data_IF_617520892385
#
_entry.id   IF_617520892385
#
_cell.length_a   1.000
_cell.length_b   1.000
_cell.length_c   1.000
_cell.angle_alpha   90.00
_cell.angle_beta   90.00
_cell.angle_gamma   90.00
#
_symmetry.space_group_name_H-M   'P 1'
#
loop_
_entity.id
_entity.type
_entity.pdbx_description
1 polymer ?
#
# COMPACT_ATOMS: atom_id res chain seq x y z
N UNK A 1 -5.34 10.48 -11.40
CA UNK A 1 -5.08 9.56 -13.17
C UNK A 1 -5.14 8.36 -12.41
N UNK A 2 -6.23 7.53 -13.33
CA UNK A 2 -6.80 6.01 -13.36
C UNK A 2 -5.83 5.31 -14.03
N UNK A 3 -5.19 4.17 -14.24
CA UNK A 3 -4.07 3.05 -14.42
C UNK A 3 -5.27 1.29 -14.55
N UNK A 4 -5.05 0.86 -15.60
CA UNK A 4 -5.28 -0.21 -15.33
C UNK A 4 -3.92 -1.44 -15.23
N UNK A 5 -3.90 -2.07 -14.24
CA UNK A 5 -2.64 -2.96 -14.92
C UNK A 5 -2.77 -4.36 -13.69
N UNK A 6 -2.09 -5.68 -14.03
CA UNK A 6 -2.04 -6.38 -13.60
C UNK A 6 -0.93 -7.22 -13.02
N UNK A 7 -0.93 -7.72 -11.74
CA UNK A 7 0.44 -8.28 -11.20
C UNK A 7 -0.32 -9.42 -10.63
N UNK A 8 0.86 -10.25 -10.97
CA UNK A 8 0.92 -11.68 -10.40
C UNK A 8 2.19 -11.99 -8.90
N UNK A 9 2.67 -10.80 -9.21
CA UNK A 9 3.68 -11.29 -8.34
C UNK A 9 3.64 -9.38 -7.61
N UNK A 10 3.75 -9.55 -6.29
CA UNK A 10 3.53 -8.38 -5.18
C UNK A 10 4.94 -7.13 -5.41
N UNK A 11 5.87 -8.23 -5.36
CA UNK A 11 6.91 -7.58 -5.63
C UNK A 11 7.35 -6.49 -6.36
N UNK A 12 6.65 -7.03 -7.49
CA UNK A 12 6.53 -6.17 -9.11
C UNK A 12 5.69 -5.12 -9.01
N UNK A 13 4.53 -5.36 -8.11
CA UNK A 13 3.82 -4.33 -7.93
C UNK A 13 4.00 -3.45 -7.29
N UNK A 14 4.44 -3.24 -5.91
CA UNK A 14 5.27 -2.89 -5.14
C UNK A 14 6.50 -1.72 -5.40
N UNK A 15 7.57 -2.40 -6.37
CA UNK A 15 8.31 -1.51 -7.73
C UNK A 15 7.75 -0.78 -8.52
N UNK A 16 6.90 -0.77 -8.90
CA UNK A 16 6.03 -0.37 -10.12
C UNK A 16 5.40 1.27 -9.25
N UNK A 17 4.49 0.63 -8.10
CA UNK A 17 4.03 2.02 -7.42
C UNK A 17 4.54 2.76 -6.86
N UNK A 18 6.27 2.39 -6.49
CA UNK A 18 7.20 3.18 -6.02
C UNK A 18 7.39 4.19 -7.07
N UNK A 19 8.03 3.48 -8.22
CA UNK A 19 8.38 4.49 -9.74
C UNK A 19 7.09 5.32 -9.79
N UNK A 20 6.13 5.07 -9.50
CA UNK A 20 4.77 5.89 -9.68
C UNK A 20 4.59 6.92 -8.76
N UNK A 21 5.27 6.85 -7.43
CA UNK A 21 5.82 7.83 -6.19
C UNK A 21 6.76 9.07 -6.84
N UNK A 22 8.10 8.19 -7.43
CA UNK A 22 8.95 8.79 -7.42
C UNK A 22 8.68 9.65 -9.02
N UNK A 23 7.66 9.81 -9.62
CA UNK A 23 6.74 10.60 -10.65
C UNK A 23 6.26 11.55 -10.01
N UNK A 24 5.73 11.73 -9.01
CA UNK A 24 4.85 12.55 -8.23
C UNK A 24 3.78 11.67 -8.33
N UNK A 25 2.92 11.14 -8.40
CA UNK A 25 1.99 9.85 -8.79
C UNK A 25 1.90 9.28 -7.41
N UNK A 26 0.97 9.85 -6.05
CA UNK A 26 0.73 8.53 -5.01
C UNK A 26 -0.71 7.97 -4.92
N UNK A 27 -0.60 6.53 -4.77
CA UNK A 27 -1.09 5.71 -4.87
C UNK A 27 -2.54 6.64 -3.87
N UNK A 28 -3.89 6.80 -4.17
CA UNK A 28 -5.26 6.88 -3.31
C UNK A 28 -5.97 5.84 -3.02
N UNK A 29 -5.98 4.92 -4.43
CA UNK A 29 -6.76 3.81 -4.46
C UNK A 29 -6.85 2.74 -5.33
N UNK A 30 -7.06 1.20 -4.43
CA UNK A 30 -6.80 0.54 -5.65
C UNK A 30 -8.56 -0.38 -5.51
N UNK A 31 -8.86 -0.74 -6.72
CA UNK A 31 -9.92 -1.75 -7.18
C UNK A 31 -9.41 -2.74 -7.60
N UNK A 32 -10.25 -4.01 -6.71
CA UNK A 32 -10.32 -5.73 -6.77
C UNK A 32 -9.92 -5.67 -8.62
N UNK A 33 -10.81 -4.78 -9.00
CA UNK A 33 -10.63 -5.53 -10.18
C UNK A 33 -9.37 -5.03 -11.63
N UNK A 34 -8.23 -4.22 -11.15
CA UNK A 34 -6.75 -3.73 -11.40
C UNK A 34 -6.68 -2.42 -11.08
N UNK A 35 -7.68 -2.05 -11.00
CA UNK A 35 -7.87 -0.42 -11.07
C UNK A 35 -7.10 0.47 -10.09
N UNK A 36 -6.16 1.03 -10.70
CA UNK A 36 -5.39 1.77 -9.44
C UNK A 36 -5.79 3.53 -9.94
N UNK A 37 -5.69 4.51 -8.92
CA UNK A 37 -6.04 5.56 -8.52
C UNK A 37 -4.98 6.24 -8.13
N UNK A 38 -4.67 7.08 -8.91
CA UNK A 38 -3.48 8.07 -7.79
C UNK A 38 -3.92 9.72 -8.21
N UNK A 39 -3.50 10.14 -6.83
CA UNK A 39 -3.30 11.69 -7.20
C UNK A 39 -1.97 12.62 -7.02
N UNK A 40 -1.99 13.67 -7.71
CA UNK A 40 0.01 14.47 -7.70
C UNK A 40 0.11 14.87 -6.70
N UNK A 41 1.34 13.95 -6.35
CA UNK A 41 2.19 14.67 -4.79
C UNK A 41 3.10 15.64 -5.47
N UNK A 42 3.66 16.46 -4.75
CA UNK A 42 4.82 16.65 -4.62
C UNK A 42 6.02 16.59 -3.64
N UNK A 43 5.30 15.44 -2.22
CA UNK A 43 5.80 14.83 -1.91
C UNK A 43 6.56 13.51 -2.05
N UNK A 44 7.80 13.10 -2.70
CA UNK A 44 8.09 12.22 -3.31
C UNK A 44 9.09 11.62 -2.10
N UNK A 45 9.28 11.68 -1.00
CA UNK A 45 10.01 11.57 0.09
C UNK A 45 8.99 10.37 0.97
N UNK A 46 8.26 9.47 0.31
CA UNK A 46 7.43 8.54 0.59
C UNK A 46 7.96 7.35 0.28
N UNK A 47 7.41 6.03 1.20
CA UNK A 47 7.42 4.81 0.35
C UNK A 47 6.25 3.86 0.51
N UNK A 48 5.90 3.09 -0.66
CA UNK A 48 5.12 1.93 -0.49
C UNK A 48 5.14 1.03 -0.55
N UNK A 49 4.62 -0.07 0.55
CA UNK A 49 4.40 -1.26 1.06
C UNK A 49 4.34 -2.08 0.55
N UNK A 50 3.83 -2.74 0.32
CA UNK A 50 2.90 -4.12 0.18
C UNK A 50 2.70 -5.06 0.97
N UNK A 51 1.90 -5.42 1.79
CA UNK A 51 1.96 -6.79 3.27
C UNK A 51 1.18 -7.90 2.64
N UNK A 52 1.54 -9.08 2.65
CA UNK A 52 0.59 -10.03 2.40
C UNK A 52 -0.04 -10.77 3.76
N UNK A 53 -1.52 -10.66 3.90
CA UNK A 53 -2.28 -11.53 4.95
C UNK A 53 -3.11 -12.29 4.61
N UNK A 54 -3.16 -13.18 4.90
CA UNK A 54 -3.93 -14.37 4.43
C UNK A 54 -5.11 -14.85 6.20
N UNK A 55 -6.04 -14.42 5.45
CA UNK A 55 -7.62 -14.71 6.63
C UNK A 55 -7.72 -13.75 7.55
N UNK A 56 -7.43 -12.38 7.77
CA UNK A 56 -7.76 -11.51 8.93
C UNK A 56 -9.10 -11.55 9.07
N UNK A 57 -10.32 -11.75 10.18
CA UNK A 57 -11.51 -11.58 10.77
C UNK A 57 -11.51 -10.14 10.15
N UNK A 58 -12.36 -9.49 10.83
CA UNK A 58 -13.14 -7.94 11.01
C UNK A 58 -11.74 -7.20 12.11
N UNK A 59 -11.72 -8.15 13.26
CA UNK A 59 -11.35 -7.29 14.62
C UNK A 59 -10.12 -7.31 14.37
N UNK A 60 -9.08 -8.50 13.44
CA UNK A 60 -7.78 -8.73 13.75
C UNK A 60 -7.25 -7.83 12.32
N UNK A 61 -8.01 -7.30 11.69
CA UNK A 61 -7.71 -6.49 10.84
C UNK A 61 -7.93 -4.68 11.60
N UNK A 62 -9.01 -4.69 12.18
CA UNK A 62 -8.86 -3.65 12.28
C UNK A 62 -7.90 -3.17 13.10
N UNK A 63 -7.15 -4.34 14.50
CA UNK A 63 -6.26 -4.00 15.18
C UNK A 63 -5.15 -3.95 14.38
N UNK A 64 -4.64 -4.88 13.29
CA UNK A 64 -3.87 -4.81 12.60
C UNK A 64 -3.29 -3.53 11.51
N UNK A 65 -4.48 -3.08 11.25
CA UNK A 65 -4.53 -1.63 11.10
C UNK A 65 -4.11 -0.42 11.84
N UNK A 66 -4.49 -0.50 13.10
CA UNK A 66 -3.69 0.14 14.08
C UNK A 66 -2.94 0.24 14.53
N UNK A 67 -2.50 -0.91 14.50
CA UNK A 67 -1.02 -0.80 15.06
C UNK A 67 0.18 -0.66 14.16
N UNK A 68 0.06 -0.71 12.42
CA UNK A 68 0.52 0.02 11.56
C UNK A 68 0.78 1.91 11.62
N UNK A 69 -0.76 2.64 11.63
CA UNK A 69 -1.01 3.74 12.37
C UNK A 69 -0.24 4.31 13.02
N UNK A 70 -0.29 3.61 14.40
CA UNK A 70 1.10 3.92 15.59
C UNK A 70 2.06 4.25 15.43
N UNK A 71 2.82 3.14 13.77
CA UNK A 71 4.31 2.80 13.76
C UNK A 71 4.58 4.25 12.26
N UNK A 72 3.23 4.69 12.14
CA UNK A 72 3.06 5.76 11.06
C UNK A 72 3.06 5.41 9.55
N UNK A 73 2.51 4.33 9.53
CA UNK A 73 2.56 4.09 7.93
C UNK A 73 0.58 4.42 7.88
N UNK A 74 0.35 5.24 6.86
CA UNK A 74 -1.18 4.72 6.30
C UNK A 74 -1.64 4.12 5.39
N UNK A 75 -2.47 3.42 5.75
CA UNK A 75 -3.48 2.55 4.85
C UNK A 75 -4.07 2.90 3.87
N UNK A 76 -3.88 2.24 2.39
CA UNK A 76 -4.51 3.11 1.42
C UNK A 76 -5.45 2.10 0.58
N UNK A 77 -4.81 0.96 1.01
CA UNK A 77 -6.27 0.15 0.36
C UNK A 77 -5.72 -1.67 1.01
N UNK A 78 -6.59 -2.30 1.07
CA UNK A 78 -6.65 -3.55 1.22
C UNK A 78 -8.04 -3.73 2.05
N UNK A 79 -8.64 -4.63 1.91
CA UNK A 79 -10.26 -5.36 2.55
C UNK A 79 -9.55 -6.70 3.40
N UNK A 80 -10.65 -6.98 3.79
CA UNK A 80 -10.54 -8.94 4.66
C UNK A 80 -11.14 -9.82 3.60
N UNK A 81 -11.40 -8.96 2.34
CA UNK A 81 -11.27 -9.99 0.86
C UNK A 81 -10.42 -10.32 -0.17
N UNK A 82 -9.42 -9.03 0.58
CA UNK A 82 -7.95 -8.99 -0.43
C UNK A 82 -6.96 -9.47 0.41
N UNK A 83 -6.29 -10.45 0.11
CA UNK A 83 -5.06 -10.84 0.79
C UNK A 83 -4.20 -9.98 0.90
N UNK A 84 -3.88 -8.83 -0.02
CA UNK A 84 -3.02 -7.70 0.59
C UNK A 84 -3.67 -6.45 0.55
N UNK A 85 -2.56 -5.63 1.80
CA UNK A 85 -2.78 -4.49 2.35
C UNK A 85 -1.53 -3.50 1.76
N UNK A 86 -1.98 -2.30 1.40
CA UNK A 86 -1.30 -0.92 0.58
C UNK A 86 -0.96 -0.18 1.79
N UNK A 87 0.47 0.09 2.17
CA UNK A 87 0.55 1.32 3.31
C UNK A 87 1.84 1.95 2.73
N UNK A 88 1.24 3.57 2.63
CA UNK A 88 2.22 4.36 2.65
C UNK A 88 2.98 5.08 3.82
N UNK A 89 4.34 5.29 3.98
CA UNK A 89 4.98 6.35 4.98
C UNK A 89 6.35 7.17 4.37
N UNK A 90 6.71 8.21 5.27
CA UNK A 90 7.63 9.31 4.88
C UNK A 90 8.66 8.37 5.17
N UNK A 91 10.16 8.35 4.46
CA UNK A 91 11.07 8.04 4.37
C UNK A 91 11.91 8.05 5.34
N UNK A 92 11.24 7.69 6.81
CA UNK A 92 12.50 7.77 7.76
C UNK A 92 13.70 7.21 7.96
N UNK A 93 13.83 6.37 7.16
CA UNK A 93 14.78 4.82 7.35
C UNK A 93 14.62 3.49 7.65
N UNK A 94 13.35 3.92 9.09
CA UNK A 94 12.33 2.47 9.42
C UNK A 94 11.25 1.89 8.38
N UNK A 95 11.97 1.78 7.03
CA UNK A 95 10.99 1.53 6.05
C UNK A 95 10.31 0.09 5.51
N UNK A 96 10.72 -0.74 6.65
CA UNK A 96 10.60 -2.07 6.96
C UNK A 96 9.15 -2.40 7.26
N UNK A 97 8.17 -3.14 6.55
CA UNK A 97 6.85 -3.94 7.57
C UNK A 97 7.83 -5.00 8.50
N UNK A 98 7.31 -5.07 9.01
CA UNK A 98 7.70 -6.44 10.07
C UNK A 98 6.85 -7.27 9.89
N UNK A 99 6.82 -8.44 8.79
CA UNK A 99 6.24 -9.53 8.38
C UNK A 99 7.00 -10.58 8.90
N UNK A 100 7.32 -10.89 9.46
CA UNK A 100 7.74 -12.77 9.89
C UNK A 100 7.04 -13.93 8.84
#
# INVERSE_FOLDING_TARGET
MKKFKLFVDIRKEEAWLNEQLKKGYELVKKSSLGYYQFQKTTDTNQVIKLDFQRHLTKEKLETYIELYEEFGWKHIAGSRFSSVHYWIKEKDGHDELFSD
#
